data_IF_565798654040
#
_entry.id   IF_565798654040
#
_cell.length_a   1.000
_cell.length_b   1.000
_cell.length_c   1.000
_cell.angle_alpha   90.00
_cell.angle_beta   90.00
_cell.angle_gamma   90.00
#
_symmetry.space_group_name_H-M   'P 1'
#
loop_
_entity.id
_entity.type
_entity.pdbx_description
1 polymer ?
#
# COMPACT_ATOMS: atom_id res chain seq x y z
N UNK A 1 -67.89 71.30 30.38
CA UNK A 1 -67.73 70.23 31.64
C UNK A 1 -67.85 68.69 31.15
N UNK A 2 -66.54 68.16 30.74
CA UNK A 2 -66.41 66.96 30.44
C UNK A 2 -65.64 65.73 31.13
N UNK A 3 -66.09 64.70 31.41
CA UNK A 3 -65.60 63.90 32.68
C UNK A 3 -64.14 63.16 32.02
N UNK A 4 -63.11 63.25 33.25
CA UNK A 4 -62.25 63.01 33.74
C UNK A 4 -62.13 61.28 33.86
N UNK A 5 -63.11 60.77 34.39
CA UNK A 5 -63.51 59.49 34.95
C UNK A 5 -63.25 58.21 34.25
N UNK A 6 -63.56 57.96 32.82
CA UNK A 6 -63.08 56.96 32.08
C UNK A 6 -62.26 56.55 32.00
N UNK A 7 -60.76 57.29 31.72
CA UNK A 7 -59.51 56.98 31.50
C UNK A 7 -58.82 55.62 32.63
N UNK A 8 -59.10 55.89 33.73
CA UNK A 8 -58.90 55.15 34.60
C UNK A 8 -59.68 54.00 34.86
N UNK A 9 -60.36 53.34 34.66
CA UNK A 9 -61.15 52.37 34.54
C UNK A 9 -60.43 51.33 33.45
N UNK A 10 -60.37 51.98 32.17
CA UNK A 10 -59.32 51.21 31.47
C UNK A 10 -58.05 50.71 32.15
N UNK A 11 -57.00 51.77 32.54
CA UNK A 11 -56.00 51.05 33.08
C UNK A 11 -55.94 50.58 34.16
N UNK A 12 -56.60 50.34 34.75
CA UNK A 12 -57.14 48.90 35.69
C UNK A 12 -57.32 48.09 35.28
N UNK A 13 -58.34 47.52 34.49
CA UNK A 13 -58.84 46.35 33.92
C UNK A 13 -57.45 45.76 33.01
N UNK A 14 -56.56 46.40 32.32
CA UNK A 14 -55.58 46.17 31.87
C UNK A 14 -54.50 45.95 32.63
N UNK A 15 -54.48 46.13 33.51
CA UNK A 15 -53.34 46.14 34.73
C UNK A 15 -54.17 44.19 35.48
N UNK A 16 -55.11 44.31 35.11
CA UNK A 16 -55.48 42.78 36.40
C UNK A 16 -55.56 41.76 35.12
N UNK A 17 -55.75 42.53 34.13
CA UNK A 17 -55.42 41.40 33.14
C UNK A 17 -54.31 41.20 32.84
N UNK A 18 -52.87 42.15 32.68
CA UNK A 18 -51.30 41.37 32.78
C UNK A 18 -50.74 41.04 33.53
N UNK A 19 -51.24 40.99 35.27
CA UNK A 19 -51.03 40.31 36.36
C UNK A 19 -51.80 38.88 36.14
N UNK A 20 -52.63 38.75 35.54
CA UNK A 20 -53.62 37.22 35.84
C UNK A 20 -52.24 36.37 34.30
N UNK A 21 -52.00 37.24 33.07
CA UNK A 21 -51.37 36.67 32.39
C UNK A 21 -49.93 35.79 32.79
N UNK A 22 -49.19 36.61 33.85
CA UNK A 22 -47.93 37.05 34.28
C UNK A 22 -47.79 35.39 35.24
N UNK A 23 -49.47 35.00 36.11
CA UNK A 23 -49.19 34.19 37.08
C UNK A 23 -49.80 33.02 36.86
N UNK A 24 -50.54 32.98 35.15
CA UNK A 24 -50.67 31.90 34.53
C UNK A 24 -49.36 31.57 33.28
N UNK A 25 -48.41 32.12 33.13
CA UNK A 25 -47.28 31.58 32.77
C UNK A 25 -45.88 31.14 34.12
N UNK A 26 -46.30 31.92 34.75
CA UNK A 26 -45.35 31.32 35.48
C UNK A 26 -45.86 30.17 36.36
N UNK A 27 -47.01 29.70 36.28
CA UNK A 27 -47.73 28.64 36.67
C UNK A 27 -47.49 27.25 35.94
N UNK A 28 -47.41 27.52 34.41
CA UNK A 28 -47.25 27.07 33.65
C UNK A 28 -45.64 26.41 33.66
N UNK A 29 -45.01 27.54 33.92
CA UNK A 29 -43.74 26.90 34.05
C UNK A 29 -43.25 26.19 35.21
N UNK A 30 -44.05 26.07 35.94
CA UNK A 30 -43.72 25.34 37.42
C UNK A 30 -44.27 23.95 37.14
N UNK A 31 -45.20 23.45 36.03
CA UNK A 31 -45.84 22.35 35.62
C UNK A 31 -44.99 21.71 34.98
N UNK A 32 -44.12 22.25 34.66
CA UNK A 32 -43.38 21.52 33.39
C UNK A 32 -42.04 21.10 33.34
N UNK A 33 -41.55 21.46 34.75
CA UNK A 33 -40.24 21.02 35.38
C UNK A 33 -39.95 19.08 35.88
N UNK A 34 -40.86 18.47 34.92
CA UNK A 34 -40.10 16.79 35.11
C UNK A 34 -38.96 16.78 34.06
N UNK A 35 -38.06 16.93 34.66
CA UNK A 35 -36.41 16.67 34.37
C UNK A 35 -36.70 14.97 33.98
N UNK A 36 -37.26 14.91 32.54
CA UNK A 36 -36.75 13.34 31.91
C UNK A 36 -35.23 13.22 32.40
N UNK A 37 -34.59 12.09 33.51
CA UNK A 37 -33.57 12.27 33.33
C UNK A 37 -33.04 11.23 32.06
N UNK A 38 -32.53 12.09 30.99
CA UNK A 38 -31.98 11.62 30.08
C UNK A 38 -30.83 10.57 30.61
N UNK A 39 -31.20 9.06 30.32
CA UNK A 39 -30.12 8.26 30.78
C UNK A 39 -28.55 8.65 29.74
N UNK A 40 -27.48 8.55 30.53
CA UNK A 40 -26.90 9.00 29.78
C UNK A 40 -26.16 8.48 28.86
N UNK A 41 -26.28 8.46 27.15
CA UNK A 41 -26.24 7.44 25.94
C UNK A 41 -24.83 6.81 26.32
N UNK A 42 -24.74 5.30 26.45
CA UNK A 42 -23.40 4.97 26.64
C UNK A 42 -22.57 5.94 25.79
N UNK A 43 -21.23 6.08 26.34
CA UNK A 43 -20.00 6.26 25.42
C UNK A 43 -19.81 5.67 24.41
N UNK A 44 -19.74 5.58 23.35
CA UNK A 44 -19.57 4.86 22.26
C UNK A 44 -18.01 5.10 21.99
N UNK A 45 -16.81 3.99 22.87
CA UNK A 45 -15.86 4.03 22.64
C UNK A 45 -15.03 3.43 21.63
N UNK A 46 -15.53 4.81 20.79
CA UNK A 46 -14.07 5.15 19.25
C UNK A 46 -12.91 4.33 19.56
N UNK A 47 -13.16 2.65 19.11
CA UNK A 47 -11.93 1.88 19.34
C UNK A 47 -11.16 2.79 18.34
N UNK A 48 -9.52 2.84 18.27
CA UNK A 48 -8.66 3.08 17.28
C UNK A 48 -8.60 2.43 16.26
N UNK A 49 -8.47 2.81 15.23
CA UNK A 49 -8.78 2.61 13.56
C UNK A 49 -7.05 1.54 13.82
N UNK A 50 -7.79 0.22 13.71
CA UNK A 50 -7.03 -1.06 13.33
C UNK A 50 -5.54 -0.56 12.42
N UNK A 51 -4.42 -0.80 12.63
CA UNK A 51 -3.21 -0.51 11.87
C UNK A 51 -3.28 -1.08 11.10
N UNK A 52 -2.76 -0.77 9.36
CA UNK A 52 -2.91 -1.02 8.53
C UNK A 52 -1.62 -2.42 8.36
N UNK A 53 -2.22 -3.28 7.23
CA UNK A 53 -1.37 -4.45 7.30
C UNK A 53 -0.39 -4.24 7.50
N UNK A 54 0.77 -3.16 7.01
CA UNK A 54 2.11 -3.46 6.49
C UNK A 54 2.42 -2.15 7.27
N UNK A 55 2.07 -1.42 8.15
CA UNK A 55 2.66 -0.73 9.08
C UNK A 55 3.94 -1.56 10.22
N UNK A 56 4.79 -0.25 9.79
CA UNK A 56 5.98 -0.33 10.93
C UNK A 56 6.95 -1.62 10.06
N UNK A 57 6.46 -2.28 8.94
CA UNK A 57 7.36 -2.67 7.60
C UNK A 57 7.83 -2.00 7.26
N UNK A 58 9.74 -2.00 7.24
CA UNK A 58 10.70 -1.29 6.05
C UNK A 58 10.38 -2.24 4.76
N UNK A 59 10.05 -2.12 3.45
CA UNK A 59 10.36 -2.57 3.07
C UNK A 59 10.96 -2.21 1.52
N UNK A 60 12.37 -3.00 1.30
CA UNK A 60 12.74 -2.61 -0.14
C UNK A 60 12.08 -2.87 -1.73
N UNK A 61 12.01 -1.89 -2.17
CA UNK A 61 11.60 -2.33 -3.58
C UNK A 61 12.56 -2.38 -4.77
N UNK A 62 13.39 -3.02 -5.19
CA UNK A 62 14.49 -3.06 -6.10
C UNK A 62 13.89 -2.92 -7.65
N UNK A 63 13.57 -1.83 -8.35
CA UNK A 63 13.21 -2.47 -9.71
C UNK A 63 14.88 -2.28 -11.05
N UNK A 64 14.70 -4.23 -11.23
CA UNK A 64 15.82 -4.40 -11.82
C UNK A 64 16.23 -3.88 -12.85
N UNK A 65 17.96 -4.36 -13.18
CA UNK A 65 18.74 -3.23 -14.47
C UNK A 65 18.54 -1.51 -13.89
N UNK A 66 19.00 -1.06 -15.12
CA UNK A 66 19.00 0.76 -14.88
C UNK A 66 20.37 0.86 -15.62
N UNK A 67 20.17 1.94 -16.14
CA UNK A 67 21.70 2.60 -16.80
C UNK A 67 22.47 2.11 -17.90
N UNK A 68 23.58 2.01 -18.04
CA UNK A 68 24.13 0.69 -19.04
C UNK A 68 23.20 -0.72 -18.89
N UNK A 69 22.53 -1.19 -17.89
CA UNK A 69 22.39 -2.43 -18.01
C UNK A 69 20.81 -2.31 -18.61
N UNK A 70 20.21 -2.75 -19.71
CA UNK A 70 18.94 -2.49 -20.23
C UNK A 70 17.71 -3.67 -19.49
N UNK A 71 18.59 -4.64 -19.56
CA UNK A 71 17.76 -6.21 -19.12
C UNK A 71 17.55 -6.94 -20.23
N UNK A 72 16.33 -7.17 -20.59
CA UNK A 72 16.03 -8.13 -21.98
C UNK A 72 15.69 -7.09 -22.35
N UNK A 73 14.76 -7.15 -23.99
CA UNK A 73 14.06 -6.48 -24.90
C UNK A 73 12.55 -6.64 -25.24
N UNK A 74 12.13 -6.28 -25.08
CA UNK A 74 10.74 -6.53 -25.55
C UNK A 74 10.59 -6.66 -27.01
N UNK A 75 9.58 -7.59 -27.36
CA UNK A 75 9.91 -8.23 -29.04
C UNK A 75 9.63 -7.47 -30.10
N UNK A 76 7.79 -6.89 -29.58
CA UNK A 76 7.36 -6.23 -30.73
C UNK A 76 7.45 -4.70 -30.19
N UNK A 77 8.10 -4.41 -29.10
CA UNK A 77 8.35 -2.40 -29.28
C UNK A 77 9.43 -2.36 -29.16
N UNK A 78 10.35 -3.48 -28.92
CA UNK A 78 11.71 -3.08 -28.27
C UNK A 78 12.39 -1.94 -27.15
N UNK A 79 11.05 -1.89 -26.28
CA UNK A 79 11.31 -1.09 -24.92
C UNK A 79 12.31 -2.06 -24.00
N UNK A 80 13.19 -1.62 -23.50
CA UNK A 80 13.92 -2.61 -22.67
C UNK A 80 13.35 -2.42 -21.16
N UNK A 81 13.35 -3.85 -20.70
CA UNK A 81 13.17 -4.03 -19.45
C UNK A 81 12.93 -3.19 -18.28
N UNK A 82 14.33 -2.47 -17.78
CA UNK A 82 14.73 -1.56 -17.03
C UNK A 82 13.37 -0.36 -16.96
N UNK A 83 12.69 -0.31 -18.04
CA UNK A 83 12.10 0.85 -18.45
C UNK A 83 10.88 0.22 -17.41
N UNK A 84 10.02 -0.54 -18.18
CA UNK A 84 8.88 -1.63 -17.77
C UNK A 84 9.15 -1.93 -16.20
N UNK A 85 10.35 -2.57 -15.80
CA UNK A 85 10.41 -2.44 -14.06
C UNK A 85 10.60 -1.42 -13.39
N UNK A 86 10.95 -0.68 -13.67
CA UNK A 86 10.93 1.37 -13.14
C UNK A 86 9.50 1.32 -12.59
N UNK A 87 8.85 1.37 -14.17
CA UNK A 87 6.93 1.74 -14.23
C UNK A 87 6.17 1.02 -12.84
N UNK A 88 7.03 -0.55 -12.92
CA UNK A 88 6.06 -1.33 -11.92
C UNK A 88 6.26 -1.26 -10.59
N UNK A 89 7.44 -1.40 -10.57
CA UNK A 89 8.05 -1.03 -8.89
C UNK A 89 7.39 0.44 -8.09
N UNK A 90 7.02 1.42 -9.13
CA UNK A 90 6.68 2.66 -8.66
C UNK A 90 5.31 2.50 -8.02
N UNK A 91 4.54 1.60 -9.10
CA UNK A 91 3.44 1.26 -8.41
C UNK A 91 2.97 0.19 -7.41
N UNK A 92 3.92 -0.87 -7.23
CA UNK A 92 4.41 -1.47 -5.96
C UNK A 92 4.61 -0.43 -4.68
N UNK A 93 5.40 0.76 -5.22
CA UNK A 93 5.59 1.41 -3.72
C UNK A 93 4.47 2.30 -3.26
N UNK A 94 3.90 2.61 -4.21
CA UNK A 94 2.60 3.32 -3.98
C UNK A 94 1.35 2.59 -3.38
N UNK A 95 1.65 1.31 -3.88
CA UNK A 95 0.34 0.09 -3.28
C UNK A 95 0.85 -0.31 -1.67
N UNK A 96 2.39 -0.54 -1.22
CA UNK A 96 2.72 -0.66 -0.28
C UNK A 96 2.49 0.68 0.69
N UNK A 97 2.91 1.91 0.23
CA UNK A 97 2.78 2.94 1.53
C UNK A 97 1.22 3.14 1.48
N UNK A 98 0.34 2.88 0.79
CA UNK A 98 -1.09 2.67 1.29
C UNK A 98 -1.42 1.78 2.38
N UNK A 99 -0.78 0.84 2.23
CA UNK A 99 -0.81 -0.44 3.20
C UNK A 99 -0.48 -0.09 4.73
N UNK A 100 1.08 1.17 4.59
CA UNK A 100 1.23 1.44 6.02
C UNK A 100 2.81 1.65 5.60
N UNK A 101 3.79 0.53 4.67
CA UNK A 101 5.11 0.58 4.88
C UNK A 101 5.71 1.60 4.26
N UNK A 102 6.92 1.10 5.17
CA UNK A 102 7.67 2.58 4.83
C UNK A 102 8.64 2.02 3.54
N UNK A 103 8.54 2.43 2.58
CA UNK A 103 9.46 1.84 1.25
C UNK A 103 10.27 2.52 1.00
N UNK A 104 11.56 1.82 0.58
CA UNK A 104 12.97 2.34 0.07
C UNK A 104 12.88 1.58 -1.36
N UNK A 105 13.55 2.92 -1.79
CA UNK A 105 13.66 1.77 -3.81
C UNK A 105 15.35 1.99 -3.84
N UNK A 106 15.49 1.00 -4.30
CA UNK A 106 17.16 1.31 -5.14
C UNK A 106 17.19 1.81 -6.20
N UNK A 107 16.38 2.42 -6.92
CA UNK A 107 16.49 3.25 -7.71
C UNK A 107 14.87 3.79 -8.08
N UNK A 108 15.02 5.34 -8.81
CA UNK A 108 13.86 5.86 -9.05
C UNK A 108 13.82 6.28 -10.25
N UNK A 109 14.43 6.78 -10.94
CA UNK A 109 15.02 7.40 -12.28
C UNK A 109 15.91 5.57 -13.23
N UNK A 110 16.08 6.27 -14.64
CA UNK A 110 17.01 5.15 -15.36
C UNK A 110 18.22 5.46 -14.93
N UNK A 111 18.88 4.68 -14.13
CA UNK A 111 20.30 5.00 -13.90
C UNK A 111 20.63 3.31 -13.40
N UNK A 112 22.01 3.33 -13.26
CA UNK A 112 22.86 2.56 -12.46
C UNK A 112 23.26 3.03 -10.91
N UNK A 113 23.48 1.99 -10.32
CA UNK A 113 23.98 1.76 -9.02
C UNK A 113 25.62 1.91 -8.72
N UNK A 114 26.27 2.11 -9.80
CA UNK A 114 27.34 2.29 -10.06
C UNK A 114 28.47 3.56 -10.02
N UNK A 115 29.48 3.05 -8.54
CA UNK A 115 30.34 4.43 -8.82
C UNK A 115 31.43 4.91 -10.13
N UNK A 116 31.53 5.99 -10.34
CA UNK A 116 32.40 6.73 -10.98
C UNK A 116 33.73 5.60 -11.37
N UNK A 117 34.19 5.71 -10.21
CA UNK A 117 35.77 5.30 -9.32
C UNK A 117 35.57 3.79 -8.96
N UNK A 118 35.87 2.71 -9.41
CA UNK A 118 35.90 1.61 -8.24
C UNK A 118 36.95 0.80 -9.14
N UNK A 119 37.31 -0.63 -8.05
CA UNK A 119 38.56 -1.08 -8.06
C UNK A 119 38.75 -1.96 -9.80
N UNK A 120 39.80 -2.19 -10.03
CA UNK A 120 39.71 -2.78 -11.36
C UNK A 120 39.21 -4.53 -11.87
N UNK A 121 39.44 -4.90 -10.18
CA UNK A 121 38.30 -6.09 -10.29
C UNK A 121 37.14 -6.37 -10.09
N UNK A 122 36.37 -5.42 -9.83
CA UNK A 122 35.20 -5.29 -9.45
C UNK A 122 34.18 -4.68 -10.77
N UNK A 123 33.95 -5.91 -11.71
CA UNK A 123 32.55 -5.31 -12.67
C UNK A 123 31.70 -4.13 -12.19
N UNK A 124 31.29 -4.00 -13.38
CA UNK A 124 29.98 -2.55 -13.12
C UNK A 124 28.58 -3.61 -12.58
N UNK A 125 28.38 -4.74 -13.02
CA UNK A 125 27.85 -5.41 -12.54
C UNK A 125 27.20 -5.69 -11.40
N UNK A 126 29.00 -6.63 -10.95
CA UNK A 126 29.26 -6.73 -10.01
C UNK A 126 28.41 -5.92 -8.60
N UNK A 127 29.23 -4.32 -9.14
CA UNK A 127 28.96 -3.38 -8.23
C UNK A 127 27.50 -3.07 -7.51
N UNK A 128 26.87 -2.20 -8.98
CA UNK A 128 25.65 -2.30 -9.15
C UNK A 128 24.86 -3.36 -8.29
N UNK A 129 25.16 -4.64 -8.15
CA UNK A 129 23.93 -5.82 -7.52
C UNK A 129 24.94 -5.78 -6.15
N UNK A 130 25.80 -5.33 -5.82
CA UNK A 130 26.57 -5.12 -4.16
C UNK A 130 25.90 -4.18 -3.69
N UNK A 131 25.41 -2.62 -4.32
CA UNK A 131 25.33 -1.55 -4.08
C UNK A 131 23.60 -1.52 -3.26
N UNK A 132 22.54 -2.53 -4.56
CA UNK A 132 21.69 -2.75 -3.99
C UNK A 132 21.35 -3.72 -2.93
N UNK A 133 22.26 -4.57 -2.67
CA UNK A 133 22.18 -5.34 -1.37
C UNK A 133 22.45 -4.39 -0.59
N UNK A 134 23.33 -3.85 -0.11
CA UNK A 134 23.66 -2.57 0.62
C UNK A 134 22.92 -1.54 0.71
N UNK A 135 22.25 -1.23 0.28
CA UNK A 135 20.92 -0.15 0.22
C UNK A 135 19.68 -1.33 1.41
N UNK A 136 19.59 -1.84 1.22
CA UNK A 136 18.71 -3.37 1.86
C UNK A 136 19.18 -2.67 3.39
N UNK A 137 20.55 -3.55 3.48
CA UNK A 137 21.00 -3.45 5.20
C UNK A 137 21.75 -2.32 5.59
N UNK A 138 21.48 -1.04 4.79
CA UNK A 138 21.79 0.22 5.24
C UNK A 138 20.40 0.99 5.96
N UNK A 139 19.19 0.47 5.51
CA UNK A 139 17.77 0.78 5.73
C UNK A 139 17.35 -0.16 6.99
N UNK A 140 17.87 -1.07 7.04
CA UNK A 140 17.47 -2.19 7.81
C UNK A 140 16.08 -2.68 7.66
N UNK A 141 16.10 -3.10 5.54
CA UNK A 141 14.73 -3.66 5.23
C UNK A 141 14.50 -4.76 6.23
N UNK A 142 12.98 -5.32 6.42
CA UNK A 142 12.32 -6.00 6.73
C UNK A 142 12.15 -7.71 5.74
N UNK A 143 11.68 -6.95 4.35
CA UNK A 143 11.32 -7.17 3.64
C UNK A 143 11.70 -6.56 1.92
N UNK A 144 12.69 -7.80 0.74
CA UNK A 144 12.74 -7.33 -0.14
C UNK A 144 12.30 -8.31 -1.65
N UNK A 145 12.19 -6.89 -2.63
CA UNK A 145 11.20 -6.93 -3.51
C UNK A 145 11.45 -6.27 -4.76
N UNK A 146 12.74 -7.62 -5.64
CA UNK A 146 13.45 -7.22 -6.88
C UNK A 146 11.73 -7.37 -8.04
N UNK A 147 11.69 -6.64 -8.68
CA UNK A 147 10.54 -6.25 -9.76
C UNK A 147 11.55 -6.37 -11.56
N UNK A 148 11.05 -7.38 -11.99
CA UNK A 148 11.77 -7.77 -13.04
C UNK A 148 10.58 -8.54 -14.04
N UNK A 149 11.07 -8.67 -15.57
CA UNK A 149 9.86 -9.32 -16.78
C UNK A 149 11.01 -10.72 -17.00
N UNK A 150 10.17 -11.42 -17.50
CA UNK A 150 10.67 -12.67 -17.70
C UNK A 150 11.33 -12.37 -19.59
N UNK A 151 11.78 -13.16 -20.22
CA UNK A 151 12.53 -13.48 -21.53
C UNK A 151 12.54 -15.06 -21.18
N UNK A 152 11.55 -15.36 -22.78
CA UNK A 152 12.28 -17.07 -22.91
C UNK A 152 12.00 -17.02 -24.53
N UNK A 153 13.26 -18.05 -24.71
CA UNK A 153 13.24 -18.34 -26.49
C UNK A 153 11.51 -18.51 -26.80
N UNK A 154 10.70 -19.48 -26.43
CA UNK A 154 9.00 -19.66 -26.43
C UNK A 154 8.32 -19.21 -26.08
N UNK A 155 8.15 -18.24 -27.27
CA UNK A 155 7.08 -17.07 -26.98
C UNK A 155 5.39 -17.22 -26.14
N UNK A 156 5.24 -18.71 -26.37
CA UNK A 156 4.06 -19.20 -26.10
C UNK A 156 4.30 -19.09 -24.30
N UNK A 157 5.81 -18.36 -23.27
CA UNK A 157 5.64 -18.77 -22.20
C UNK A 157 5.15 -17.61 -21.24
N UNK A 158 4.07 -17.89 -20.83
CA UNK A 158 2.95 -16.43 -19.91
C UNK A 158 3.45 -16.83 -18.66
N UNK A 159 2.65 -16.11 -17.60
CA UNK A 159 2.29 -15.69 -16.52
C UNK A 159 3.74 -15.08 -15.23
N UNK A 160 3.13 -14.43 -14.49
CA UNK A 160 4.41 -14.35 -13.51
C UNK A 160 5.07 -15.54 -12.89
N UNK A 161 6.17 -15.05 -12.64
CA UNK A 161 6.86 -16.47 -11.68
C UNK A 161 7.64 -15.38 -10.97
N UNK A 162 7.69 -15.90 -9.62
CA UNK A 162 8.18 -15.34 -8.47
C UNK A 162 9.37 -16.49 -7.68
N UNK A 163 10.42 -15.99 -7.85
CA UNK A 163 11.99 -17.18 -7.54
C UNK A 163 11.75 -16.31 -5.64
N UNK A 164 12.64 -17.09 -5.14
CA UNK A 164 13.42 -17.24 -3.43
C UNK A 164 14.33 -18.14 -3.54
N UNK A 165 15.00 -17.71 -2.93
CA UNK A 165 16.85 -18.30 -2.19
C UNK A 165 16.43 -19.70 -1.79
N UNK A 166 17.29 -20.94 -2.25
CA UNK A 166 16.82 -22.45 -2.05
C UNK A 166 17.23 -22.17 -0.52
N UNK A 167 16.40 -22.77 0.26
CA UNK A 167 17.06 -22.84 1.73
C UNK A 167 15.99 -21.92 3.04
N UNK A 168 15.72 -20.11 1.99
CA UNK A 168 15.33 -19.67 2.60
C UNK A 168 13.82 -19.76 3.13
N UNK A 169 13.66 -20.46 3.88
CA UNK A 169 12.10 -20.23 4.35
C UNK A 169 11.25 -19.45 4.61
N UNK A 170 11.36 -18.46 4.65
CA UNK A 170 10.85 -17.11 4.81
C UNK A 170 10.89 -16.39 3.44
N UNK A 171 11.40 -16.52 2.88
CA UNK A 171 11.51 -16.16 1.10
C UNK A 171 10.68 -16.92 0.61
N UNK A 172 10.81 -18.33 0.89
CA UNK A 172 9.65 -19.35 0.14
C UNK A 172 8.32 -18.78 0.60
N UNK A 173 8.05 -18.72 1.27
CA UNK A 173 6.61 -18.42 2.24
C UNK A 173 6.20 -16.88 1.68
N UNK A 174 7.13 -15.93 1.70
CA UNK A 174 6.98 -14.83 0.81
C UNK A 174 6.68 -14.92 -0.36
N UNK A 175 7.50 -15.71 -1.18
CA UNK A 175 7.32 -15.80 -2.44
C UNK A 175 6.23 -16.56 -2.91
N UNK A 176 5.80 -17.66 -1.83
CA UNK A 176 4.45 -18.10 -2.58
C UNK A 176 3.09 -17.64 -2.24
N UNK A 177 2.85 -16.31 -0.96
CA UNK A 177 1.83 -15.23 -0.97
C UNK A 177 1.80 -14.24 -1.98
N UNK A 178 2.96 -13.59 -2.65
CA UNK A 178 3.16 -12.89 -4.25
C UNK A 178 2.65 -13.95 -4.99
N UNK A 179 3.16 -15.22 -5.20
CA UNK A 179 2.39 -15.76 -6.26
C UNK A 179 1.22 -15.99 -6.60
N UNK A 180 0.43 -16.41 -5.22
CA UNK A 180 -0.93 -16.69 -5.01
C UNK A 180 -1.54 -15.14 -5.28
N UNK A 181 -1.33 -14.35 -4.98
CA UNK A 181 -2.44 -12.72 -5.39
C UNK A 181 -1.67 -12.72 -6.63
N UNK A 182 -0.47 -12.68 -7.29
CA UNK A 182 -0.72 -12.31 -9.06
C UNK A 182 -1.39 -13.16 -9.95
N UNK A 183 -1.61 -14.28 -9.57
CA UNK A 183 -2.46 -15.38 -9.91
C UNK A 183 -3.64 -15.61 -9.77
N UNK A 184 -4.44 -14.70 -8.89
CA UNK A 184 -5.77 -14.15 -8.06
C UNK A 184 -5.95 -12.91 -9.15
N UNK A 185 -5.54 -12.33 -8.59
CA UNK A 185 -5.74 -11.32 -9.10
C UNK A 185 -5.68 -10.61 -10.93
N UNK A 186 -4.40 -10.76 -11.12
CA UNK A 186 -3.78 -11.04 -13.00
C UNK A 186 -4.74 -11.91 -13.86
N UNK A 187 -5.26 -13.09 -12.73
CA UNK A 187 -6.04 -14.34 -14.01
C UNK A 187 -5.15 -14.59 -15.44
N UNK A 188 -3.60 -15.20 -15.20
CA UNK A 188 -2.99 -15.09 -16.46
C UNK A 188 -3.46 -16.46 -17.15
N UNK A 189 -2.92 -16.48 -18.28
CA UNK A 189 -3.02 -17.75 -18.94
C UNK A 189 -2.07 -18.82 -18.52
N UNK A 190 -1.55 -18.42 -17.75
CA UNK A 190 -0.78 -20.16 -17.22
C UNK A 190 -0.55 -19.55 -15.48
N UNK A 191 -1.14 -19.94 -14.80
CA UNK A 191 -0.77 -20.34 -13.37
C UNK A 191 0.47 -20.94 -13.15
N UNK A 192 1.89 -20.61 -12.16
CA UNK A 192 2.54 -20.97 -12.07
C UNK A 192 2.95 -20.80 -10.67
N UNK A 193 3.86 -21.57 -10.58
CA UNK A 193 4.48 -21.62 -8.97
C UNK A 193 5.39 -20.84 -8.57
N UNK A 194 5.85 -20.58 -7.23
CA UNK A 194 7.17 -20.00 -6.60
C UNK A 194 8.13 -21.16 -7.08
N UNK A 195 9.09 -20.79 -7.32
CA UNK A 195 10.50 -21.69 -7.45
C UNK A 195 11.91 -20.98 -6.74
N UNK A 196 12.68 -21.77 -6.45
CA UNK A 196 14.47 -21.29 -5.87
C UNK A 196 14.48 -20.79 -7.36
N UNK A 197 15.90 -20.22 -6.83
CA UNK A 197 16.17 -19.35 -8.00
C UNK A 197 17.93 -19.04 -7.47
N UNK A 198 18.82 -18.47 -8.20
CA UNK A 198 20.12 -18.31 -7.54
C UNK A 198 20.33 -16.28 -8.06
N UNK A 199 19.57 -15.93 -7.84
CA UNK A 199 19.62 -14.45 -8.18
C UNK A 199 20.41 -13.31 -6.68
N UNK A 200 21.28 -12.98 -7.21
CA UNK A 200 22.59 -11.68 -6.24
C UNK A 200 21.04 -11.40 -5.34
N UNK A 201 20.72 -10.85 -5.17
CA UNK A 201 19.66 -10.13 -4.54
C UNK A 201 19.08 -10.73 -3.55
N UNK A 202 18.56 -12.09 -4.12
CA UNK A 202 18.13 -13.02 -2.90
C UNK A 202 18.89 -13.46 -2.00
N UNK A 203 20.13 -12.87 -1.63
CA UNK A 203 21.29 -13.40 -0.72
C UNK A 203 21.06 -13.19 0.57
N UNK A 204 20.00 -12.21 0.86
CA UNK A 204 19.85 -11.35 1.86
C UNK A 204 19.30 -12.42 2.89
N UNK A 205 19.56 -12.28 4.44
CA UNK A 205 18.66 -12.67 5.36
C UNK A 205 17.19 -12.91 5.31
N UNK A 206 17.18 -11.42 4.78
CA UNK A 206 15.35 -10.99 5.66
C UNK A 206 14.59 -11.74 4.04
N UNK A 207 13.14 -11.81 4.47
CA UNK A 207 12.81 -12.63 3.36
C UNK A 207 12.95 -11.61 2.06
N UNK A 208 13.23 -12.19 1.01
CA UNK A 208 13.38 -11.34 -0.14
C UNK A 208 12.99 -12.48 -1.36
N UNK A 209 12.30 -12.03 -2.33
CA UNK A 209 11.46 -12.26 -3.33
C UNK A 209 11.66 -11.55 -5.24
N UNK A 210 12.13 -11.99 -5.91
CA UNK A 210 12.01 -11.90 -7.26
C UNK A 210 11.10 -12.14 -8.67
N UNK A 211 10.79 -10.82 -8.65
CA UNK A 211 8.97 -11.13 -9.44
C UNK A 211 9.05 -10.82 -10.45
N UNK A 212 8.94 -11.76 -11.49
CA UNK A 212 9.05 -12.07 -12.67
C UNK A 212 7.26 -11.62 -13.10
N UNK A 213 7.05 -10.35 -13.75
CA UNK A 213 5.94 -9.62 -13.48
C UNK A 213 4.82 -10.47 -14.88
N UNK A 214 5.78 -10.90 -15.80
CA UNK A 214 5.61 -11.59 -17.21
C UNK A 214 6.38 -11.56 -18.05
N UNK A 215 6.32 -11.95 -19.24
CA UNK A 215 6.90 -12.49 -20.68
C UNK A 215 6.92 -11.41 -21.49
N UNK A 216 8.23 -10.82 -21.58
CA UNK A 216 8.53 -9.49 -22.80
C UNK A 216 8.02 -10.23 -24.07
N UNK A 217 8.93 -11.92 -24.16
CA UNK A 217 8.95 -12.42 -25.27
C UNK A 217 7.45 -13.10 -25.94
N UNK A 218 6.37 -13.02 -24.77
CA UNK A 218 4.82 -13.08 -25.38
C UNK A 218 4.08 -11.64 -25.39
N UNK A 219 4.14 -11.74 -26.91
CA UNK A 219 3.25 -10.57 -27.46
C UNK A 219 2.01 -10.28 -26.61
N UNK A 220 1.15 -10.75 -26.19
CA UNK A 220 -0.31 -10.62 -25.92
C UNK A 220 0.48 -9.65 -24.01
N UNK A 221 1.65 -10.61 -23.44
CA UNK A 221 1.81 -10.27 -21.97
C UNK A 221 2.34 -8.65 -22.36
N UNK A 222 3.49 -8.67 -23.13
CA UNK A 222 3.95 -7.35 -23.60
C UNK A 222 3.36 -6.08 -23.26
N UNK A 223 2.26 -6.40 -24.24
CA UNK A 223 1.18 -5.12 -24.80
C UNK A 223 0.35 -5.05 -22.91
N UNK A 224 0.42 -5.94 -22.32
CA UNK A 224 -0.45 -5.68 -21.36
C UNK A 224 0.88 -4.88 -20.27
N UNK A 225 1.99 -5.56 -20.05
CA UNK A 225 3.13 -4.74 -18.93
C UNK A 225 2.89 -3.42 -19.29
N UNK A 226 3.12 -2.84 -21.11
CA UNK A 226 3.24 -1.69 -21.29
C UNK A 226 2.21 -0.71 -20.91
N UNK A 227 1.21 -0.98 -20.19
CA UNK A 227 0.08 -0.50 -19.86
C UNK A 227 -0.03 0.08 -18.72
N UNK A 228 -0.11 1.70 -18.10
CA UNK A 228 -0.05 1.70 -17.23
C UNK A 228 -1.64 1.41 -16.00
N UNK A 229 -2.22 0.84 -16.92
CA UNK A 229 -3.74 0.04 -16.14
C UNK A 229 -3.15 -1.60 -15.67
N UNK A 230 -2.53 -1.98 -16.48
CA UNK A 230 -1.90 -3.34 -16.12
C UNK A 230 -0.81 -3.13 -15.03
N UNK A 231 0.22 -2.26 -15.30
CA UNK A 231 1.52 -2.40 -14.36
C UNK A 231 0.82 -1.70 -12.92
N UNK A 232 -0.06 -0.61 -12.80
CA UNK A 232 -1.03 -0.49 -11.75
C UNK A 232 -1.74 -1.85 -10.57
N UNK A 233 -2.38 -2.72 -12.02
CA UNK A 233 -2.83 -3.82 -10.91
C UNK A 233 -1.66 -4.90 -10.59
N UNK A 234 -0.65 -5.39 -11.26
CA UNK A 234 0.60 -5.77 -11.12
C UNK A 234 0.86 -5.60 -9.14
N UNK A 235 1.21 -4.07 -9.22
CA UNK A 235 1.51 -3.16 -8.20
C UNK A 235 0.65 -3.66 -6.60
N UNK A 236 -0.21 -3.79 -6.91
CA UNK A 236 -1.42 -3.94 -6.28
C UNK A 236 -1.44 -4.83 -5.66
N UNK A 237 -1.28 -5.90 -6.54
CA UNK A 237 -1.43 -7.51 -6.36
C UNK A 237 0.16 -8.07 -5.77
N UNK A 238 1.18 -7.42 -6.22
CA UNK A 238 2.51 -7.64 -5.17
C UNK A 238 2.42 -7.08 -3.79
N UNK A 239 1.53 -5.91 -3.66
CA UNK A 239 1.33 -5.25 -2.05
C UNK A 239 0.20 -5.89 -1.53
N UNK A 240 -0.41 -6.38 -1.69
CA UNK A 240 -1.73 -7.77 -1.29
C UNK A 240 -0.40 -8.93 -1.00
N UNK A 241 0.17 -9.54 -1.94
CA UNK A 241 0.96 -10.78 -1.56
C UNK A 241 1.76 -10.80 -0.15
N UNK A 242 2.45 -8.77 -0.53
CA UNK A 242 3.68 -8.77 0.84
C UNK A 242 2.57 -8.54 2.09
N UNK A 243 1.45 -7.81 2.09
CA UNK A 243 0.56 -8.23 3.29
C UNK A 243 -0.18 -8.87 3.72
N UNK A 244 -0.20 -10.36 3.09
CA UNK A 244 -0.91 -11.53 3.58
C UNK A 244 0.31 -12.37 3.75
N UNK A 245 1.46 -12.30 3.30
CA UNK A 245 2.99 -12.68 3.78
C UNK A 245 3.07 -11.99 5.58
N UNK A 246 3.22 -10.93 5.60
CA UNK A 246 3.03 -9.84 7.09
C UNK A 246 2.24 -10.35 7.90
N UNK A 247 0.70 -10.76 7.86
CA UNK A 247 -0.17 -11.48 8.46
C UNK A 247 0.21 -12.86 8.91
N UNK A 248 0.48 -13.44 8.48
CA UNK A 248 1.40 -15.36 8.14
C UNK A 248 2.38 -15.23 9.41
N UNK A 249 3.41 -14.05 9.42
CA UNK A 249 4.40 -13.27 9.67
C UNK A 249 4.44 -12.56 10.77
N UNK A 250 4.01 -11.83 11.59
CA UNK A 250 4.04 -10.73 12.00
C UNK A 250 5.19 -9.87 12.60
N UNK A 251 5.78 -9.17 12.42
CA UNK A 251 6.58 -8.14 12.50
C UNK A 251 7.49 -8.47 14.23
N UNK A 252 8.76 -9.27 14.51
CA UNK A 252 8.52 -9.65 16.22
C UNK A 252 8.30 -10.96 16.51
N UNK A 253 7.38 -11.92 15.71
CA UNK A 253 7.21 -12.93 16.01
C UNK A 253 8.58 -14.01 15.78
N UNK A 254 8.92 -14.42 17.15
CA UNK A 254 10.05 -15.70 16.76
C UNK A 254 10.05 -16.63 15.45
N UNK A 255 11.36 -16.58 15.23
CA UNK A 255 11.58 -17.89 13.87
C UNK A 255 11.18 -19.38 14.47
N UNK A 256 10.06 -20.27 13.96
CA UNK A 256 9.73 -21.18 14.52
C UNK A 256 11.29 -22.08 14.73
#
# INVERSE_FOLDING_TARGET
MGGKGGRWLAAAVIAVLLLGAVAAVLAANKAGSGQKQVAPTPEQTVQPPEPLPLTGWVILVDPGHGGYDGGARARVSGTWEKHINLAVALEVEKSLAARGASVVMTRREDEDLCETERPASLTKKRQDMENRVAIAVANRADMVLSIHMNEYRDARQSGPQVFYRQGADAGRLLAGCLQETLIAELTPARARQAMAGDYFILQLEVPSALVECGFLSNAAEERLLLTPAYQAKVGAAIAEGAAAYAELRPKGAASP
#
